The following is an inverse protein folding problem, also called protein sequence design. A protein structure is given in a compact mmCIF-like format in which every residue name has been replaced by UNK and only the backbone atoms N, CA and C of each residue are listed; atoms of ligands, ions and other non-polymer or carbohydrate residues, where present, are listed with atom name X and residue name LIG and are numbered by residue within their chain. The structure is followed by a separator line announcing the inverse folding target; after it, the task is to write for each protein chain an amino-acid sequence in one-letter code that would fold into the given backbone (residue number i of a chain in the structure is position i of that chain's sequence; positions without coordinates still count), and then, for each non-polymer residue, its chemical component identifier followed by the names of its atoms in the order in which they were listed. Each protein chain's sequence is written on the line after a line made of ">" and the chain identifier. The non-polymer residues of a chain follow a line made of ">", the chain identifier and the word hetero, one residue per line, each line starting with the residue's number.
data_IF_547140866427
#
_entry.id   IF_547140866427
#
_cell.length_a   1.000
_cell.length_b   1.000
_cell.length_c   1.000
_cell.angle_alpha   90.00
_cell.angle_beta   90.00
_cell.angle_gamma   90.00
#
_symmetry.space_group_name_H-M   'P 1'
#
loop_
_entity.id
_entity.type
_entity.pdbx_description
1 polymer ?
#
# COMPACT_ATOMS: atom_id res chain seq x y z
N UNK A 1 23.06 -3.33 15.93
CA UNK A 1 23.14 -1.51 15.18
C UNK A 1 21.46 -2.19 14.11
N UNK A 2 20.99 -0.91 14.67
CA UNK A 2 19.72 -0.99 14.06
C UNK A 2 19.61 -0.64 12.55
N UNK A 3 19.03 -2.05 11.80
CA UNK A 3 19.16 -1.83 10.32
C UNK A 3 18.32 -0.45 9.52
N UNK A 4 18.40 -0.36 7.92
CA UNK A 4 17.59 0.39 7.59
C UNK A 4 16.36 0.37 8.14
N UNK A 5 15.66 -0.88 8.04
CA UNK A 5 14.52 -1.11 8.21
C UNK A 5 13.99 -0.41 9.64
N UNK A 6 14.52 -0.98 10.74
CA UNK A 6 14.29 0.05 12.02
C UNK A 6 14.12 1.21 12.17
N UNK A 7 14.61 2.06 10.84
CA UNK A 7 14.65 3.92 11.33
C UNK A 7 13.70 4.06 10.19
N UNK A 8 13.29 3.04 9.20
CA UNK A 8 12.43 3.35 8.91
C UNK A 8 10.61 3.26 9.56
N UNK A 9 10.77 2.30 9.97
CA UNK A 9 9.80 2.04 10.94
C UNK A 9 9.34 3.17 12.03
N UNK A 10 10.88 3.72 12.58
CA UNK A 10 11.15 4.15 13.55
C UNK A 10 10.09 5.52 13.73
N UNK A 11 10.88 6.00 12.16
CA UNK A 11 10.48 7.52 11.03
C UNK A 11 8.64 7.17 11.38
N UNK A 12 8.36 6.11 10.70
CA UNK A 12 6.75 5.75 10.56
C UNK A 12 6.23 5.94 11.73
N UNK A 13 7.18 5.81 12.68
CA UNK A 13 5.68 5.97 14.32
C UNK A 13 5.60 7.44 14.83
N UNK A 14 6.57 7.94 14.31
CA UNK A 14 6.25 9.61 15.13
C UNK A 14 5.25 9.83 13.57
N UNK A 15 5.72 9.49 12.15
CA UNK A 15 4.76 9.87 10.99
C UNK A 15 3.11 9.95 11.49
N UNK A 16 3.01 8.28 11.77
CA UNK A 16 1.35 7.90 12.46
C UNK A 16 0.91 8.71 13.53
N UNK A 17 1.62 8.98 14.36
CA UNK A 17 1.25 9.29 15.87
C UNK A 17 0.97 11.33 15.44
N UNK A 18 1.69 11.96 14.59
CA UNK A 18 1.55 13.35 13.65
C UNK A 18 0.01 12.94 12.96
N UNK A 19 -0.03 12.28 12.15
CA UNK A 19 -1.28 12.36 11.81
C UNK A 19 -2.45 11.73 12.27
N UNK A 20 -2.77 10.60 13.30
CA UNK A 20 -3.73 10.62 14.03
C UNK A 20 -4.09 11.58 15.02
N UNK A 21 -2.93 12.65 15.33
CA UNK A 21 -3.60 14.04 15.66
C UNK A 21 -4.35 14.64 14.91
N UNK A 22 -4.24 15.07 13.71
CA UNK A 22 -4.62 16.03 12.90
C UNK A 22 -5.82 15.33 11.78
N UNK A 23 -6.22 13.64 11.66
CA UNK A 23 -7.61 13.41 11.22
C UNK A 23 -7.60 12.61 12.52
N UNK A 24 -9.20 12.27 12.82
CA UNK A 24 -9.24 11.59 13.53
C UNK A 24 -9.90 10.22 13.09
N UNK A 25 -10.28 8.84 13.51
CA UNK A 25 -10.35 7.42 12.82
C UNK A 25 -11.63 7.75 12.44
N UNK A 26 -12.61 8.82 12.90
CA UNK A 26 -13.85 8.45 12.44
C UNK A 26 -14.37 9.72 11.46
N UNK A 27 -13.49 10.54 11.04
CA UNK A 27 -13.39 11.06 9.81
C UNK A 27 -12.83 10.44 8.91
N UNK A 28 -11.58 9.58 8.78
CA UNK A 28 -11.64 8.63 7.70
C UNK A 28 -12.50 7.51 7.70
N UNK A 29 -13.04 6.91 8.77
CA UNK A 29 -14.40 6.12 8.60
C UNK A 29 -15.52 6.81 7.78
N UNK A 30 -15.50 7.94 7.85
CA UNK A 30 -16.80 8.98 6.75
C UNK A 30 -16.55 9.15 5.87
N UNK A 31 -15.12 9.01 5.52
CA UNK A 31 -14.67 9.13 4.06
C UNK A 31 -14.47 8.04 3.03
N UNK A 32 -14.06 7.18 4.18
CA UNK A 32 -14.13 5.45 3.73
C UNK A 32 -15.48 5.14 2.62
N UNK A 33 -16.73 5.86 3.44
CA UNK A 33 -18.12 5.59 2.96
C UNK A 33 -18.36 6.12 1.49
N UNK A 34 -17.92 7.40 0.73
CA UNK A 34 -17.78 8.08 0.03
C UNK A 34 -16.93 7.22 -1.15
N UNK A 35 -16.18 6.08 -0.39
CA UNK A 35 -15.08 5.73 -1.99
C UNK A 35 -15.79 4.37 -2.53
N UNK A 36 -15.42 4.14 -4.42
CA UNK A 36 -15.90 2.96 -4.33
C UNK A 36 -15.39 1.98 -3.92
N UNK A 37 -16.24 0.54 -4.27
CA UNK A 37 -15.80 -0.83 -3.85
C UNK A 37 -14.37 -0.71 -4.30
N UNK A 38 -13.21 -1.34 -3.45
CA UNK A 38 -11.77 -1.58 -3.77
C UNK A 38 -12.07 -2.66 -5.06
N UNK A 39 -11.38 -2.48 -6.02
CA UNK A 39 -11.11 -3.54 -7.03
C UNK A 39 -9.92 -4.82 -6.67
N UNK A 40 -10.39 -5.88 -7.28
CA UNK A 40 -10.06 -7.38 -7.26
C UNK A 40 -8.35 -7.51 -7.49
N UNK A 41 -7.42 -7.49 -6.44
CA UNK A 41 -5.81 -7.26 -7.14
C UNK A 41 -5.64 -8.79 -7.51
N UNK A 42 -6.38 -9.25 -6.58
CA UNK A 42 -6.20 -11.31 -6.73
C UNK A 42 -6.38 -12.09 -7.88
N UNK A 43 -7.63 -11.38 -8.30
CA UNK A 43 -8.50 -11.34 -9.91
C UNK A 43 -7.28 -10.82 -10.79
N UNK A 44 -6.84 -9.91 -10.48
CA UNK A 44 -6.12 -8.78 -11.29
C UNK A 44 -4.71 -10.00 -11.93
N UNK A 45 -4.26 -10.41 -10.33
CA UNK A 45 -2.72 -11.35 -10.20
C UNK A 45 -2.89 -12.37 -11.27
N UNK A 46 -4.63 -13.33 -11.20
CA UNK A 46 -4.79 -14.83 -12.16
C UNK A 46 -4.25 -14.29 -12.84
N UNK A 47 -3.89 -15.35 -13.56
CA UNK A 47 -3.57 -16.12 -15.73
C UNK A 47 -2.35 -16.48 -15.53
N UNK A 48 -2.54 -16.42 -17.22
CA UNK A 48 -1.31 -17.22 -17.76
C UNK A 48 -0.05 -16.17 -17.84
N UNK A 49 0.78 -17.00 -17.85
CA UNK A 49 2.13 -15.73 -18.37
C UNK A 49 2.75 -14.24 -16.86
N UNK A 50 3.28 -13.79 -17.12
CA UNK A 50 3.79 -12.99 -16.05
C UNK A 50 2.61 -12.17 -16.14
N UNK A 51 2.67 -11.37 -14.50
CA UNK A 51 1.41 -10.73 -14.51
C UNK A 51 2.41 -9.36 -13.62
N UNK A 52 2.56 -7.69 -14.53
CA UNK A 52 3.00 -6.64 -13.84
C UNK A 52 2.15 -5.77 -12.74
N UNK A 53 2.61 -6.09 -11.54
CA UNK A 53 2.82 -4.70 -10.28
C UNK A 53 3.63 -3.94 -11.01
N UNK A 54 3.33 -2.64 -11.25
CA UNK A 54 4.23 -1.26 -11.65
C UNK A 54 4.49 -0.51 -10.95
N UNK A 55 5.62 -0.43 -10.36
CA UNK A 55 5.41 0.66 -8.90
C UNK A 55 5.52 2.63 -9.23
N UNK A 56 5.18 2.95 -9.43
CA UNK A 56 5.21 4.81 -9.32
C UNK A 56 6.00 5.34 -7.77
N UNK A 57 7.34 5.63 -8.11
CA UNK A 57 8.43 6.05 -7.12
C UNK A 57 9.32 7.13 -7.35
N UNK A 58 9.07 7.96 -6.36
CA UNK A 58 10.36 8.91 -6.98
C UNK A 58 11.79 8.75 -6.16
N UNK A 59 11.62 8.33 -5.56
CA UNK A 59 13.35 8.21 -4.51
C UNK A 59 12.86 6.82 -4.02
N UNK A 60 14.05 6.63 -3.44
CA UNK A 60 14.51 5.30 -2.79
C UNK A 60 15.92 6.13 -1.82
N UNK A 61 15.99 5.16 -0.40
CA UNK A 61 17.26 5.16 0.47
C UNK A 61 18.29 4.89 -0.25
N UNK A 62 18.37 3.47 -0.71
CA UNK A 62 19.82 3.70 -1.76
C UNK A 62 19.98 3.83 -2.94
N UNK A 63 19.02 4.40 -3.54
CA UNK A 63 19.53 4.81 -4.95
C UNK A 63 19.19 6.34 -5.30
N UNK A 64 18.67 6.84 -4.29
CA UNK A 64 18.85 8.78 -4.39
C UNK A 64 17.33 8.62 -4.97
N UNK A 65 17.38 9.65 -5.59
CA UNK A 65 16.43 10.53 -6.92
C UNK A 65 16.53 9.42 -7.97
N UNK A 66 15.42 9.04 -8.37
CA UNK A 66 15.06 7.96 -9.69
C UNK A 66 14.64 8.61 -10.59
N UNK A 67 13.50 9.68 -10.07
CA UNK A 67 12.76 10.27 -11.62
C UNK A 67 12.78 11.83 -11.15
N UNK A 68 13.65 12.71 -11.34
CA UNK A 68 13.52 14.13 -11.37
C UNK A 68 12.35 15.23 -11.78
N UNK A 69 11.34 14.23 -12.80
CA UNK A 69 10.59 14.76 -13.10
C UNK A 69 9.39 14.02 -13.04
N UNK A 70 9.27 13.52 -12.26
CA UNK A 70 8.26 12.51 -11.56
C UNK A 70 6.41 13.56 -11.32
N UNK A 71 6.07 12.75 -12.17
CA UNK A 71 5.07 13.00 -12.84
C UNK A 71 3.86 11.65 -12.96
N UNK A 72 3.20 11.21 -11.01
CA UNK A 72 2.69 10.42 -10.64
C UNK A 72 1.45 9.66 -11.72
N UNK A 73 0.65 10.75 -11.96
CA UNK A 73 -0.14 10.15 -13.37
C UNK A 73 0.13 10.38 -14.51
N UNK A 74 1.26 10.65 -14.93
CA UNK A 74 1.01 10.16 -16.22
C UNK A 74 2.00 8.97 -16.31
N UNK A 75 2.84 8.36 -15.08
CA UNK A 75 3.33 7.22 -14.83
C UNK A 75 2.06 5.79 -14.98
N UNK A 76 0.80 5.97 -13.88
CA UNK A 76 -0.33 5.89 -14.00
C UNK A 76 -0.51 5.25 -15.39
N UNK A 77 -0.95 6.15 -16.46
CA UNK A 77 -1.39 6.12 -17.17
C UNK A 77 -1.08 5.06 -18.04
N UNK A 78 0.52 5.41 -18.09
CA UNK A 78 1.38 4.67 -18.87
C UNK A 78 1.54 3.06 -18.67
N UNK A 79 1.40 2.64 -17.16
CA UNK A 79 1.10 1.45 -16.55
C UNK A 79 0.17 0.89 -17.11
N UNK A 80 -1.11 1.27 -16.61
CA UNK A 80 -2.48 1.17 -17.01
C UNK A 80 -2.32 0.41 -18.92
N UNK A 81 -2.49 1.34 -19.20
CA UNK A 81 -2.65 1.77 -20.84
C UNK A 81 -1.74 0.49 -21.68
N UNK A 82 -0.13 -0.10 -20.88
CA UNK A 82 0.52 -1.03 -21.04
C UNK A 82 0.54 -2.32 -20.89
N UNK A 83 -0.87 -2.59 -19.74
CA UNK A 83 -0.90 -3.46 -19.41
C UNK A 83 -0.70 -4.11 -17.86
N UNK A 84 0.02 -3.32 -17.52
CA UNK A 84 0.40 -3.56 -15.33
C UNK A 84 -1.14 -3.76 -15.04
N UNK A 85 -1.00 -5.36 -14.32
CA UNK A 85 -1.99 -6.17 -13.80
C UNK A 85 -2.36 -5.45 -12.46
N UNK A 86 -1.90 -4.65 -11.65
CA UNK A 86 -1.67 -3.22 -10.79
C UNK A 86 -0.46 -2.24 -11.10
N UNK A 87 -0.91 -1.18 -10.01
CA UNK A 87 -0.29 0.13 -9.82
C UNK A 87 -0.13 -0.12 -8.51
N UNK A 88 1.59 0.14 -7.50
CA UNK A 88 1.67 0.31 -6.53
C UNK A 88 2.31 1.74 -6.49
N UNK A 89 1.64 2.37 -5.56
CA UNK A 89 1.73 3.91 -5.05
C UNK A 89 2.46 3.27 -3.98
N UNK A 90 3.49 4.32 -3.84
CA UNK A 90 4.95 4.44 -2.59
C UNK A 90 3.79 5.64 -2.23
N UNK A 91 3.63 5.61 -0.82
CA UNK A 91 2.96 6.86 -0.31
C UNK A 91 3.92 7.27 0.68
N UNK A 92 4.92 6.68 1.40
CA UNK A 92 6.13 7.16 2.37
C UNK A 92 6.90 8.33 2.07
N UNK A 93 7.00 9.48 2.97
CA UNK A 93 7.92 10.63 2.36
C UNK A 93 9.28 10.19 2.39
N UNK A 94 9.81 9.48 3.16
CA UNK A 94 11.43 9.28 2.81
C UNK A 94 11.60 9.07 1.51
N UNK A 95 10.77 8.43 0.18
CA UNK A 95 10.63 8.13 -0.94
C UNK A 95 10.33 9.27 -1.81
N UNK A 96 9.53 10.84 -0.82
CA UNK A 96 9.25 11.50 -1.80
C UNK A 96 8.22 10.89 -1.92
N UNK A 97 6.71 10.33 -1.42
CA UNK A 97 6.06 9.85 -1.73
C UNK A 97 4.77 10.51 -0.67
N UNK A 98 3.37 10.49 -0.94
CA UNK A 98 2.57 11.36 -0.90
C UNK A 98 1.29 10.19 -1.16
N UNK A 99 0.66 10.47 -0.01
CA UNK A 99 -0.62 9.49 0.40
C UNK A 99 -1.88 10.30 -0.89
N UNK A 100 -1.97 11.59 -1.00
CA UNK A 100 -2.49 12.39 -1.85
C UNK A 100 -2.54 11.60 -3.43
N UNK A 101 -1.62 11.02 -3.25
CA UNK A 101 -1.18 10.70 -4.92
C UNK A 101 -1.85 9.28 -5.40
N UNK A 102 -2.56 8.01 -3.92
CA UNK A 102 -3.91 7.32 -4.37
C UNK A 102 -4.95 7.58 -5.16
N UNK A 103 -5.01 8.68 -4.01
CA UNK A 103 -6.67 9.50 -4.43
C UNK A 103 -6.43 10.43 -6.11
N UNK A 104 -5.56 10.63 -6.21
CA UNK A 104 -5.40 11.34 -7.37
C UNK A 104 -5.19 10.40 -8.88
N UNK A 105 -4.30 9.32 -9.01
CA UNK A 105 -4.32 7.98 -9.54
C UNK A 105 -5.27 7.27 -9.60
N UNK A 106 -6.43 7.34 -8.66
CA UNK A 106 -8.07 6.56 -8.15
C UNK A 106 -9.19 7.55 -9.63
N UNK A 107 -8.74 8.84 -9.08
CA UNK A 107 -9.90 10.42 -10.31
C UNK A 107 -9.17 10.08 -11.57
N UNK A 108 -7.94 10.29 -11.77
CA UNK A 108 -7.03 9.91 -13.36
C UNK A 108 -8.17 9.28 -14.43
N UNK A 109 -8.43 7.87 -13.69
CA UNK A 109 -8.92 7.35 -14.88
C UNK A 109 -8.42 5.90 -14.88
N UNK A 110 -7.30 5.61 -14.08
CA UNK A 110 -6.03 4.48 -14.46
C UNK A 110 -6.38 3.51 -13.55
N UNK A 111 -7.35 3.53 -12.85
CA UNK A 111 -8.62 2.03 -11.82
C UNK A 111 -9.36 2.00 -12.92
N UNK A 112 -9.70 2.44 -13.44
CA UNK A 112 -10.88 1.54 -15.14
C UNK A 112 -9.95 0.59 -15.68
N UNK A 113 -8.82 0.28 -15.10
CA UNK A 113 -7.95 -0.64 -15.90
C UNK A 113 -6.79 -1.26 -15.05
N UNK A 114 -6.42 -1.07 -13.65
CA UNK A 114 -5.80 -2.02 -13.22
C UNK A 114 -6.09 -1.62 -11.48
N UNK A 115 -5.96 -2.12 -10.11
CA UNK A 115 -6.16 -2.01 -9.41
C UNK A 115 -5.16 -1.24 -8.91
N UNK A 116 -4.83 -0.14 -7.36
CA UNK A 116 -3.99 0.86 -7.30
C UNK A 116 -4.09 0.50 -5.79
N UNK A 117 -2.56 0.22 -5.74
CA UNK A 117 -2.43 -0.68 -4.16
C UNK A 117 -1.22 0.54 -3.20
N UNK A 118 -1.32 0.49 -1.90
CA UNK A 118 -0.46 1.52 -1.15
C UNK A 118 0.88 0.83 -0.80
N UNK A 119 1.85 1.24 -1.20
CA UNK A 119 2.99 0.63 -0.58
C UNK A 119 3.40 1.67 0.04
N UNK A 120 3.44 1.01 1.39
CA UNK A 120 3.91 2.10 2.69
C UNK A 120 4.55 0.86 3.99
N UNK A 121 4.55 1.35 4.96
CA UNK A 121 4.94 0.41 6.40
C UNK A 121 4.01 0.77 7.07
N UNK A 122 2.92 -0.39 6.56
CA UNK A 122 1.91 -0.14 7.72
C UNK A 122 2.05 -1.18 8.71
N UNK A 123 1.58 -1.46 10.11
CA UNK A 123 1.72 -1.49 11.47
C UNK A 123 0.75 -1.03 12.47
N UNK A 124 -0.26 -0.43 11.80
CA UNK A 124 -1.42 0.16 12.71
C UNK A 124 -2.93 0.13 11.89
N UNK A 125 -3.87 -0.23 12.42
CA UNK A 125 -5.75 -0.12 11.96
C UNK A 125 -5.95 1.65 11.59
N UNK A 126 -5.47 1.92 12.40
CA UNK A 126 -5.86 3.41 11.43
C UNK A 126 -5.29 3.73 10.47
N UNK A 127 -3.77 3.40 9.50
CA UNK A 127 -3.38 3.41 8.62
C UNK A 127 -3.88 2.10 7.48
N UNK A 128 -4.57 1.19 7.98
CA UNK A 128 -6.12 0.27 6.81
C UNK A 128 -7.11 1.54 6.64
N UNK A 129 -7.59 2.23 7.43
CA UNK A 129 -8.57 3.08 7.55
C UNK A 129 -8.05 3.97 6.04
N UNK A 130 -7.18 4.65 7.00
CA UNK A 130 -6.30 5.71 6.07
C UNK A 130 -6.32 5.57 4.70
N UNK A 131 -5.79 4.17 4.45
CA UNK A 131 -5.21 3.59 3.02
C UNK A 131 -6.51 2.97 2.56
N UNK A 132 -8.05 3.19 2.61
CA UNK A 132 -9.34 2.86 2.60
C UNK A 132 -9.52 4.50 2.26
N UNK A 133 -9.70 5.14 3.09
CA UNK A 133 -9.90 6.78 2.91
C UNK A 133 -9.14 7.42 1.68
N UNK A 134 -8.19 7.20 1.44
CA UNK A 134 -7.40 7.81 0.04
C UNK A 134 -7.67 6.96 -1.48
N UNK A 135 -8.59 5.78 -1.08
CA UNK A 135 -9.63 4.90 -2.14
C UNK A 135 -8.46 3.85 -2.83
N UNK A 136 -7.37 3.66 -2.24
CA UNK A 136 -6.37 2.32 -2.58
C UNK A 136 -7.34 0.74 -2.52
N UNK A 137 -7.12 0.16 -3.42
CA UNK A 137 -8.11 -0.94 -3.61
C UNK A 137 -7.22 -2.20 -3.04
N UNK A 138 -6.20 -2.20 -2.80
CA UNK A 138 -5.29 -3.34 -1.36
C UNK A 138 -3.92 -2.51 -0.76
N UNK A 139 -2.91 -3.12 0.08
CA UNK A 139 -2.32 -2.30 0.69
C UNK A 139 -0.62 -3.80 0.81
N UNK A 140 0.24 -2.77 0.95
CA UNK A 140 1.00 -3.81 1.33
C UNK A 140 1.33 -3.93 3.03
N UNK A 141 1.56 -5.23 3.48
CA UNK A 141 1.73 -6.35 4.91
C UNK A 141 3.05 -6.31 4.88
N UNK A 142 4.10 -6.08 5.77
CA UNK A 142 5.64 -6.59 5.70
C UNK A 142 5.68 -7.24 6.76
N UNK A 143 5.72 -8.84 6.82
CA UNK A 143 6.36 -9.33 7.95
C UNK A 143 6.95 -9.16 9.35
N UNK A 144 8.48 -8.81 7.82
CA UNK A 144 9.47 -8.32 8.98
C UNK A 144 9.21 -7.30 10.08
N UNK A 145 8.40 -6.67 10.21
CA UNK A 145 7.99 -5.51 10.92
C UNK A 145 6.53 -5.43 11.89
N UNK A 146 5.93 -6.66 11.86
CA UNK A 146 4.99 -7.03 12.35
C UNK A 146 4.88 -8.19 13.04
N UNK A 147 4.54 -7.88 14.54
CA UNK A 147 4.10 -9.86 15.49
C UNK A 147 2.85 -10.56 14.57
N UNK A 148 2.95 -11.69 14.69
CA UNK A 148 2.07 -12.23 14.00
C UNK A 148 0.68 -12.13 14.64
N UNK A 149 0.50 -11.55 15.57
CA UNK A 149 -1.01 -11.16 16.00
C UNK A 149 -1.53 -9.84 15.21
N UNK A 150 -0.72 -8.64 14.96
CA UNK A 150 -1.14 -7.90 14.21
C UNK A 150 -0.68 -7.82 12.97
N UNK A 151 -0.29 -8.94 12.42
CA UNK A 151 -0.24 -9.07 10.79
C UNK A 151 -1.49 -9.40 10.73
N UNK A 152 -2.11 -10.35 11.40
CA UNK A 152 -3.27 -11.25 11.55
C UNK A 152 -4.44 -10.12 11.82
N UNK A 153 -4.63 -9.12 12.46
CA UNK A 153 -5.57 -8.32 13.02
C UNK A 153 -5.44 -7.63 11.73
N UNK A 154 -4.30 -7.08 11.15
CA UNK A 154 -4.53 -6.34 10.23
C UNK A 154 -5.11 -6.56 8.79
N UNK A 155 -4.90 -7.96 8.20
CA UNK A 155 -5.31 -8.39 7.31
C UNK A 155 -6.83 -8.63 7.79
N UNK A 156 -7.62 -8.94 8.92
CA UNK A 156 -9.21 -8.83 9.39
C UNK A 156 -9.46 -7.29 9.12
N UNK A 157 -8.54 -6.65 9.21
CA UNK A 157 -8.91 -5.29 9.32
C UNK A 157 -9.04 -4.76 7.77
N UNK A 158 -8.14 -4.77 7.35
CA UNK A 158 -8.08 -4.89 5.93
C UNK A 158 -9.65 -5.56 5.14
N UNK A 159 -9.80 -7.09 5.20
CA UNK A 159 -11.00 -7.27 4.87
C UNK A 159 -12.45 -7.01 5.46
N UNK A 160 -12.29 -6.05 6.64
CA UNK A 160 -13.95 -5.85 6.64
C UNK A 160 -13.78 -4.17 5.92
N UNK A 161 -12.55 -3.71 5.46
CA UNK A 161 -12.65 -2.82 4.60
C UNK A 161 -12.79 -2.82 3.20
N UNK A 162 -12.97 -4.59 2.94
CA UNK A 162 -13.07 -5.08 1.70
C UNK A 162 -11.57 -5.03 0.50
N UNK A 163 -10.73 -4.58 1.15
CA UNK A 163 -9.62 -4.62 0.84
C UNK A 163 -8.45 -5.67 1.03
N UNK A 164 -7.55 -6.00 -0.23
CA UNK A 164 -6.65 -7.51 -0.30
C UNK A 164 -5.27 -6.69 0.52
N UNK A 165 -4.67 -7.62 1.01
CA UNK A 165 -3.24 -7.11 0.92
C UNK A 165 -2.22 -7.94 0.54
N UNK A 166 -1.14 -7.41 -0.08
CA UNK A 166 0.16 -8.25 -0.40
C UNK A 166 1.08 -8.25 0.58
N UNK A 167 1.14 -9.88 1.22
CA UNK A 167 2.04 -9.90 2.49
C UNK A 167 3.89 -10.29 1.70
N UNK A 168 4.35 -8.92 2.28
CA UNK A 168 6.00 -9.24 1.90
C UNK A 168 6.35 -10.20 2.71
N UNK A 169 6.93 -11.07 2.26
CA UNK A 169 7.93 -11.98 3.20
C UNK A 169 9.82 -11.94 2.92
N UNK A 170 10.55 -12.46 3.41
CA UNK A 170 11.76 -12.37 3.50
C UNK A 170 12.69 -13.62 3.52
N UNK A 171 12.11 -14.67 3.78
CA UNK A 171 12.52 -15.99 4.46
C UNK A 171 11.71 -16.70 4.92
N UNK A 172 11.62 -18.07 4.72
CA UNK A 172 10.76 -19.23 5.05
C UNK A 172 10.03 -19.00 6.16
N UNK A 173 10.69 -18.68 7.19
CA UNK A 173 10.10 -18.43 8.57
C UNK A 173 8.67 -17.17 8.52
N UNK A 174 9.22 -16.06 8.18
CA UNK A 174 8.31 -14.97 7.86
C UNK A 174 7.16 -15.44 6.77
N UNK A 175 7.31 -16.68 5.58
CA UNK A 175 6.20 -17.34 5.15
C UNK A 175 5.18 -17.99 6.26
N UNK A 176 5.69 -18.95 6.70
CA UNK A 176 4.93 -19.70 7.53
C UNK A 176 3.89 -18.68 8.50
N UNK A 177 4.63 -17.53 9.02
CA UNK A 177 4.07 -16.64 10.26
C UNK A 177 2.53 -16.01 8.75
N UNK A 178 3.39 -16.06 7.37
CA UNK A 178 2.20 -15.08 6.65
C UNK A 178 0.62 -16.25 6.61
N UNK A 179 1.60 -17.51 6.12
CA UNK A 179 0.20 -18.53 6.14
C UNK A 179 -0.81 -18.73 7.05
N UNK A 180 0.08 -18.90 8.22
CA UNK A 180 -0.91 -19.17 9.81
C UNK A 180 -1.58 -17.94 9.65
N UNK A 181 -1.29 -16.70 9.54
CA UNK A 181 -2.31 -15.49 9.65
C UNK A 181 -3.28 -15.37 8.37
N UNK A 182 -3.15 -16.52 7.45
CA UNK A 182 -4.18 -16.34 6.72
C UNK A 182 -3.95 -15.67 5.14
N UNK A 183 -2.84 -15.11 5.16
CA UNK A 183 -2.67 -14.05 3.79
C UNK A 183 -2.84 -14.52 2.40
N UNK A 184 -3.56 -14.51 1.39
CA UNK A 184 -3.98 -14.46 0.54
C UNK A 184 -2.92 -14.58 -0.73
N UNK A 185 -2.07 -13.08 -0.81
CA UNK A 185 -1.51 -12.99 -1.64
C UNK A 185 0.14 -12.16 -0.84
#
# INVERSE_FOLDING_TARGET
>A
MPNILDEIVTAKRVELAEGMSQVSLADLESATANQPRPLNLSGALLGGGVRLIAEIKKASPSRGLLMPDFDHLKLAETYASNGAAAISCLTDPRFQGELAHLLQIKESGASQRAPVMRKDFIFDPYQVVETRAAGADAMLLIVAILEPAQLKELLEAAQAHWMQCLVEVHDEAELETAVDAGADI
#
